data_IF_274917934545
#
_entry.id   IF_274917934545
#
_cell.length_a   1.000
_cell.length_b   1.000
_cell.length_c   1.000
_cell.angle_alpha   90.00
_cell.angle_beta   90.00
_cell.angle_gamma   90.00
#
_symmetry.space_group_name_H-M   'P 1'
#
loop_
_entity.id
_entity.type
_entity.pdbx_description
1 polymer ?
#
# COMPACT_ATOMS: atom_id res chain seq x y z
N UNK A 1 30.41 -46.60 59.54
CA UNK A 1 31.71 -45.66 59.30
C UNK A 1 30.90 -45.73 57.09
N UNK A 2 30.63 -46.96 57.02
CA UNK A 2 30.34 -46.80 55.39
C UNK A 2 28.99 -46.21 55.64
N UNK A 3 27.90 -46.81 56.35
CA UNK A 3 26.71 -46.10 55.65
C UNK A 3 26.60 -45.02 56.16
N UNK A 4 27.18 -43.77 57.22
CA UNK A 4 27.34 -42.57 57.01
C UNK A 4 27.97 -41.45 55.62
N UNK A 5 28.72 -42.46 55.48
CA UNK A 5 29.64 -41.59 54.19
C UNK A 5 28.95 -42.24 52.97
N UNK A 6 27.87 -43.03 52.93
CA UNK A 6 26.77 -43.20 51.83
C UNK A 6 26.20 -42.65 51.58
N UNK A 7 25.60 -41.91 52.96
CA UNK A 7 24.18 -40.79 53.61
C UNK A 7 24.61 -39.49 52.60
N UNK A 8 25.99 -39.31 53.18
CA UNK A 8 26.65 -38.04 53.09
C UNK A 8 26.81 -37.79 51.40
N UNK A 9 27.68 -38.81 50.72
CA UNK A 9 27.43 -38.99 49.32
C UNK A 9 26.12 -38.91 48.85
N UNK A 10 24.88 -39.30 48.95
CA UNK A 10 23.71 -39.17 48.65
C UNK A 10 23.17 -37.39 48.73
N UNK A 11 23.20 -36.81 49.76
CA UNK A 11 23.13 -35.51 49.96
C UNK A 11 23.87 -34.69 49.12
N UNK A 12 24.93 -34.83 48.94
CA UNK A 12 25.31 -34.52 47.99
C UNK A 12 25.41 -34.24 46.57
N UNK A 13 24.89 -35.54 45.81
CA UNK A 13 24.23 -35.58 45.15
C UNK A 13 23.14 -35.15 44.49
N UNK A 14 22.27 -35.30 45.32
CA UNK A 14 21.14 -34.40 45.44
C UNK A 14 21.05 -32.60 45.40
N UNK A 15 21.89 -32.59 46.26
CA UNK A 15 21.95 -31.16 46.52
C UNK A 15 22.86 -30.64 44.87
N UNK A 16 23.59 -31.51 44.16
CA UNK A 16 24.26 -31.42 42.75
C UNK A 16 23.55 -31.48 41.60
N UNK A 17 22.06 -32.38 41.75
CA UNK A 17 21.53 -32.34 40.79
C UNK A 17 20.30 -31.17 40.80
N UNK A 18 20.24 -30.72 42.19
CA UNK A 18 19.58 -29.59 42.26
C UNK A 18 19.79 -28.02 41.38
N UNK A 19 21.12 -28.07 41.97
CA UNK A 19 21.70 -26.81 41.73
C UNK A 19 21.89 -27.05 40.14
N UNK A 20 21.76 -27.95 39.29
CA UNK A 20 22.09 -28.46 37.82
C UNK A 20 20.63 -27.89 37.27
N UNK A 21 19.85 -28.59 37.86
CA UNK A 21 18.34 -28.58 37.44
C UNK A 21 17.91 -26.54 37.07
N UNK A 22 18.02 -26.12 38.63
CA UNK A 22 18.21 -24.73 38.22
C UNK A 22 19.07 -24.02 37.65
N UNK A 23 19.95 -24.12 37.12
CA UNK A 23 21.14 -23.77 36.22
C UNK A 23 20.49 -23.38 34.43
N UNK A 24 19.99 -25.14 34.50
CA UNK A 24 19.41 -25.36 33.30
C UNK A 24 18.27 -24.78 33.22
N UNK A 25 17.40 -24.85 33.74
CA UNK A 25 16.04 -23.96 33.84
C UNK A 25 16.50 -22.20 33.29
N UNK A 26 17.12 -21.82 34.15
CA UNK A 26 17.71 -20.54 34.11
C UNK A 26 18.10 -19.96 32.51
N UNK A 27 19.43 -20.99 31.96
CA UNK A 27 19.52 -20.61 30.50
C UNK A 27 18.26 -21.04 29.85
N UNK A 28 17.30 -22.01 29.67
CA UNK A 28 16.39 -21.89 28.89
C UNK A 28 15.57 -20.71 28.87
N UNK A 29 15.27 -20.13 30.21
CA UNK A 29 14.16 -19.09 30.41
C UNK A 29 14.73 -18.08 29.84
N UNK A 30 16.46 -17.77 29.47
CA UNK A 30 16.47 -16.46 29.21
C UNK A 30 16.65 -17.17 27.63
N UNK A 31 16.87 -18.09 27.05
CA UNK A 31 16.61 -18.62 25.38
C UNK A 31 15.18 -17.94 24.88
N UNK A 32 14.53 -18.55 25.68
CA UNK A 32 13.25 -18.02 24.76
C UNK A 32 12.69 -16.81 25.14
N UNK A 33 13.24 -15.98 26.17
CA UNK A 33 13.07 -14.32 26.46
C UNK A 33 13.47 -13.50 24.94
N UNK A 34 14.45 -14.05 24.79
CA UNK A 34 15.69 -13.13 23.67
C UNK A 34 14.95 -13.59 22.57
N UNK A 35 14.60 -14.94 22.37
CA UNK A 35 13.50 -15.83 20.96
C UNK A 35 12.50 -15.04 20.69
N UNK A 36 11.51 -14.99 22.12
CA UNK A 36 10.25 -14.38 21.99
C UNK A 36 10.77 -12.56 21.50
N UNK A 37 11.35 -11.80 21.63
CA UNK A 37 11.79 -10.89 21.16
C UNK A 37 12.21 -10.38 20.41
N UNK A 38 12.99 -11.37 19.46
CA UNK A 38 13.06 -11.41 18.24
C UNK A 38 11.97 -11.99 17.21
N UNK A 39 11.22 -12.96 18.22
CA UNK A 39 10.25 -13.05 17.37
C UNK A 39 9.06 -12.10 16.67
N UNK A 40 8.89 -11.16 17.75
CA UNK A 40 7.92 -10.29 17.61
C UNK A 40 8.38 -9.15 17.13
N UNK A 41 10.07 -8.44 17.01
CA UNK A 41 10.24 -7.82 16.20
C UNK A 41 9.99 -8.42 14.88
N UNK A 42 10.35 -9.43 14.77
CA UNK A 42 10.51 -9.83 12.99
C UNK A 42 9.06 -10.33 12.46
N UNK A 43 8.21 -10.30 13.34
CA UNK A 43 6.65 -10.69 12.96
C UNK A 43 5.92 -8.83 12.77
N UNK A 44 6.70 -7.94 13.90
CA UNK A 44 6.33 -6.76 13.38
C UNK A 44 6.79 -5.72 12.37
N UNK A 45 8.31 -6.03 11.83
CA UNK A 45 8.46 -5.63 10.65
C UNK A 45 8.18 -6.69 9.00
N UNK A 46 7.58 -7.67 9.27
CA UNK A 46 7.19 -7.97 8.64
C UNK A 46 5.74 -7.57 7.82
N UNK A 47 4.69 -7.12 9.38
CA UNK A 47 3.28 -6.42 9.21
C UNK A 47 3.90 -4.84 8.21
N UNK A 48 5.17 -4.39 8.96
CA UNK A 48 5.57 -3.27 8.32
C UNK A 48 5.59 -3.70 6.52
N UNK A 49 6.29 -4.56 6.37
CA UNK A 49 6.89 -4.88 4.73
C UNK A 49 5.73 -5.01 4.46
N UNK A 50 5.20 -5.74 4.48
CA UNK A 50 4.21 -6.30 3.54
C UNK A 50 2.33 -5.51 3.98
N UNK A 51 2.79 -5.06 4.84
CA UNK A 51 0.62 -4.52 4.83
C UNK A 51 1.26 -2.86 4.42
N UNK A 52 1.97 -2.37 5.59
CA UNK A 52 1.57 -0.69 5.99
C UNK A 52 2.49 -0.50 4.33
N UNK A 53 3.82 -0.48 4.22
CA UNK A 53 4.46 0.01 3.39
C UNK A 53 4.01 -0.24 1.74
N UNK A 54 2.73 -1.51 1.09
CA UNK A 54 2.41 -1.11 0.02
C UNK A 54 0.82 -0.32 0.05
N UNK A 55 0.56 -0.26 1.54
CA UNK A 55 -0.78 0.34 1.18
C UNK A 55 -0.60 1.91 1.13
N UNK A 56 0.81 2.24 2.23
CA UNK A 56 1.11 3.55 1.82
C UNK A 56 1.55 4.24 0.50
N UNK A 57 2.25 3.57 -0.05
CA UNK A 57 2.86 3.65 -1.74
C UNK A 57 1.21 3.61 -2.88
N UNK A 58 0.12 3.29 -2.34
CA UNK A 58 -0.80 2.79 -2.93
C UNK A 58 -1.53 4.35 -2.79
N UNK A 59 -1.32 4.80 -1.64
CA UNK A 59 -1.78 6.18 -1.31
C UNK A 59 -0.82 7.70 -1.51
N UNK A 60 0.21 7.31 -1.82
CA UNK A 60 1.37 8.02 -2.48
C UNK A 60 1.07 8.26 -4.05
N UNK A 61 0.56 7.18 -4.46
CA UNK A 61 0.33 7.32 -6.31
C UNK A 61 -0.94 7.62 -6.77
N UNK A 62 -2.45 7.69 -5.51
CA UNK A 62 -3.58 7.94 -5.66
C UNK A 62 -3.04 9.96 -5.03
N UNK A 63 -2.32 10.66 -4.49
CA UNK A 63 -1.89 11.50 -4.47
C UNK A 63 -1.43 12.28 -5.76
N UNK A 64 -0.30 11.00 -6.31
CA UNK A 64 0.24 11.73 -7.41
C UNK A 64 -0.47 11.58 -8.32
N UNK A 65 -1.28 10.56 -8.61
CA UNK A 65 -2.82 11.17 -9.51
C UNK A 65 -3.59 12.72 -9.44
N UNK A 66 -4.06 12.58 -7.99
CA UNK A 66 -4.60 13.94 -8.15
C UNK A 66 -3.54 15.19 -8.15
N UNK A 67 -2.39 15.20 -7.65
CA UNK A 67 -1.62 16.27 -8.29
C UNK A 67 -1.36 16.36 -10.14
N UNK A 68 -1.28 15.00 -10.77
CA UNK A 68 -1.09 15.24 -11.96
C UNK A 68 -2.01 15.75 -12.31
N UNK A 69 -3.51 15.45 -12.36
CA UNK A 69 -4.76 16.35 -12.63
C UNK A 69 -4.69 17.69 -12.65
N UNK A 70 -4.62 18.26 -11.86
CA UNK A 70 -3.96 19.78 -11.40
C UNK A 70 -3.35 19.86 -12.26
N UNK A 71 -1.75 19.68 -12.49
CA UNK A 71 -0.51 20.22 -12.85
C UNK A 71 -1.26 20.07 -14.43
N UNK A 72 -1.42 19.17 -15.11
CA UNK A 72 -1.90 18.52 -16.78
C UNK A 72 -2.90 19.67 -17.04
N UNK A 73 -4.40 20.11 -16.03
CA UNK A 73 -5.33 20.38 -16.10
C UNK A 73 -5.76 21.13 -17.91
N UNK A 74 -4.11 21.55 -18.29
CA UNK A 74 -4.88 22.77 -19.93
C UNK A 74 -4.23 21.63 -20.64
N UNK A 75 -3.59 21.03 -20.65
CA UNK A 75 -3.22 20.13 -21.38
C UNK A 75 -4.37 18.92 -21.85
N UNK A 76 -5.10 18.37 -20.49
CA UNK A 76 -6.27 17.56 -20.50
C UNK A 76 -7.76 18.07 -21.09
N UNK A 77 -7.65 19.25 -20.64
CA UNK A 77 -8.89 20.10 -21.14
C UNK A 77 -8.91 21.01 -22.33
N UNK A 78 -7.31 20.71 -23.16
CA UNK A 78 -7.89 21.74 -24.43
C UNK A 78 -6.49 20.39 -25.24
N UNK A 79 -6.90 19.38 -25.49
CA UNK A 79 -6.60 18.66 -26.45
C UNK A 79 -6.19 18.92 -27.57
N UNK A 80 -4.42 18.22 -28.21
CA UNK A 80 -4.72 18.34 -29.63
C UNK A 80 -3.40 20.62 -29.57
N UNK A 81 -4.14 20.77 -28.64
CA UNK A 81 -3.36 22.45 -29.30
C UNK A 81 -2.11 22.49 -28.29
N UNK A 82 -1.67 22.10 -27.22
CA UNK A 82 -0.26 22.03 -26.97
C UNK A 82 0.55 21.59 -28.04
N UNK A 83 1.97 21.57 -27.79
CA UNK A 83 3.09 20.91 -28.44
C UNK A 83 3.16 19.47 -28.33
N UNK A 84 3.53 19.12 -29.87
CA UNK A 84 3.80 17.47 -29.62
C UNK A 84 4.12 16.90 -28.02
N UNK A 85 5.52 17.05 -27.91
CA UNK A 85 6.62 17.08 -27.12
C UNK A 85 5.60 16.75 -25.91
N UNK A 86 5.16 18.17 -25.54
CA UNK A 86 4.21 18.35 -24.12
C UNK A 86 3.08 17.39 -23.97
N UNK A 87 2.24 16.99 -25.08
CA UNK A 87 1.25 15.86 -25.20
C UNK A 87 1.85 14.40 -24.89
N UNK A 88 3.06 14.25 -25.28
CA UNK A 88 3.57 12.77 -25.01
C UNK A 88 4.10 12.76 -24.03
N UNK A 89 4.69 13.70 -22.91
CA UNK A 89 4.91 13.58 -21.72
C UNK A 89 3.73 13.59 -20.79
N UNK A 90 2.88 14.53 -21.16
CA UNK A 90 1.47 14.24 -20.64
C UNK A 90 1.00 13.23 -20.59
N UNK A 91 0.71 12.38 -21.87
CA UNK A 91 0.32 10.74 -21.92
C UNK A 91 1.24 9.57 -21.47
N UNK A 92 2.76 10.08 -21.36
CA UNK A 92 3.43 9.34 -20.89
C UNK A 92 3.48 9.22 -19.41
N UNK A 93 3.23 10.25 -18.83
CA UNK A 93 2.94 10.14 -17.37
C UNK A 93 1.37 9.38 -16.86
N UNK A 94 0.31 9.90 -17.32
CA UNK A 94 -1.02 9.79 -17.14
C UNK A 94 -0.83 8.02 -17.59
N UNK A 95 -0.11 7.22 -18.28
CA UNK A 95 -0.13 5.75 -18.61
C UNK A 95 0.94 5.27 -17.39
N UNK A 96 1.56 6.34 -17.51
CA UNK A 96 2.21 5.25 -15.92
C UNK A 96 1.61 5.14 -14.86
N UNK A 97 1.59 6.28 -14.59
CA UNK A 97 0.04 6.60 -13.23
C UNK A 97 -1.07 5.28 -13.25
N UNK A 98 -1.61 4.78 -14.20
CA UNK A 98 -2.64 4.47 -14.19
C UNK A 98 -1.94 2.66 -14.48
N UNK A 99 -0.96 2.27 -14.98
CA UNK A 99 0.25 1.02 -14.75
C UNK A 99 0.28 0.43 -13.66
N UNK A 100 1.16 1.73 -12.66
CA UNK A 100 1.52 1.79 -10.97
C UNK A 100 0.40 1.74 -10.40
N UNK A 101 -0.64 1.95 -10.82
CA UNK A 101 -2.19 1.96 -9.43
C UNK A 101 -2.69 0.41 -10.14
N UNK A 102 -2.79 0.11 -10.85
CA UNK A 102 -2.73 -1.26 -11.23
C UNK A 102 -1.37 -2.51 -10.58
N UNK A 103 -0.42 -2.19 -10.59
CA UNK A 103 0.45 -2.81 -10.37
C UNK A 103 0.67 -3.11 -8.67
N UNK A 104 0.00 -1.76 -7.71
CA UNK A 104 0.38 -1.78 -6.44
C UNK A 104 -1.15 -2.33 -5.82
N UNK A 105 -2.26 -2.38 -6.63
CA UNK A 105 -3.00 -3.37 -5.86
C UNK A 105 -2.50 -4.84 -5.95
N UNK A 106 -1.72 -5.20 -6.58
CA UNK A 106 -1.20 -6.48 -6.29
C UNK A 106 -0.30 -6.91 -5.49
N UNK A 107 0.60 -6.10 -4.79
CA UNK A 107 1.19 -5.36 -4.28
C UNK A 107 1.14 -5.71 -2.31
N UNK A 108 -0.55 -5.49 -2.49
CA UNK A 108 -0.97 -5.41 -0.87
C UNK A 108 -1.68 -6.93 -1.22
N UNK A 109 -1.52 -7.78 0.21
CA UNK A 109 -2.07 -8.76 0.25
C UNK A 109 -3.40 -8.52 1.25
N UNK A 110 -4.30 -9.71 0.52
CA UNK A 110 -5.78 -9.78 1.39
C UNK A 110 -6.75 -8.46 0.99
N UNK A 111 -6.33 -7.69 -0.45
CA UNK A 111 -6.90 -6.54 -0.52
C UNK A 111 -7.73 -6.40 -0.51
N UNK A 112 -8.87 -7.53 -0.39
CA UNK A 112 -10.29 -6.60 0.26
C UNK A 112 -10.75 -6.69 1.83
N UNK A 113 -9.60 -7.07 2.30
CA UNK A 113 -10.00 -7.19 4.03
C UNK A 113 -9.33 -5.73 4.31
N UNK A 114 -7.82 -5.49 3.63
CA UNK A 114 -7.06 -4.10 3.56
C UNK A 114 -7.70 -2.93 3.11
N UNK A 115 -7.80 -2.99 2.54
CA UNK A 115 -8.88 -1.99 1.99
C UNK A 115 -9.88 -0.93 2.67
N UNK A 116 -10.89 -2.40 3.37
CA UNK A 116 -11.60 -1.76 4.24
C UNK A 116 -11.14 -1.20 5.36
N UNK A 117 -10.12 -1.47 5.89
CA UNK A 117 -9.29 -1.40 7.38
C UNK A 117 -8.77 -0.03 7.01
N UNK A 118 -7.54 0.39 5.59
CA UNK A 118 -7.03 1.55 5.39
C UNK A 118 -7.74 2.48 4.72
N UNK A 119 -9.57 2.28 4.40
CA UNK A 119 -10.09 3.02 3.51
C UNK A 119 -9.59 3.27 2.69
N UNK A 120 -8.69 2.27 1.48
CA UNK A 120 -8.26 2.65 0.51
C UNK A 120 -9.68 1.94 -0.63
N UNK A 121 -9.62 2.78 -1.93
CA UNK A 121 -10.55 2.14 -3.53
C UNK A 121 -10.92 0.90 -3.29
N UNK A 122 -12.12 -0.21 -3.62
CA UNK A 122 -11.91 -1.18 -3.83
C UNK A 122 -11.07 -1.31 -5.25
N UNK A 123 -11.40 -2.78 -5.79
CA UNK A 123 -10.57 -2.98 -7.03
C UNK A 123 -11.03 -2.48 -8.21
N UNK A 124 -12.52 -2.85 -7.63
CA UNK A 124 -13.06 -2.17 -9.06
C UNK A 124 -12.94 -0.56 -9.25
N UNK A 125 -13.10 0.28 -8.31
CA UNK A 125 -12.87 1.62 -8.38
C UNK A 125 -11.26 2.24 -8.79
N UNK A 126 -10.30 1.25 -8.17
CA UNK A 126 -8.73 1.31 -9.00
C UNK A 126 -8.98 0.74 -10.53
N UNK A 127 -9.23 -0.26 -10.76
CA UNK A 127 -9.28 -0.62 -12.35
C UNK A 127 -9.88 0.18 -12.98
N UNK A 128 -11.51 0.96 -12.54
CA UNK A 128 -11.96 1.82 -13.34
C UNK A 128 -11.34 3.28 -13.41
N UNK A 129 -10.71 3.72 -12.30
CA UNK A 129 -10.04 4.74 -12.60
C UNK A 129 -8.53 4.62 -13.86
N UNK A 130 -7.86 3.45 -13.64
CA UNK A 130 -6.99 3.32 -14.27
C UNK A 130 -7.50 3.05 -15.81
N UNK A 131 -8.49 2.36 -15.81
CA UNK A 131 -8.77 3.07 -17.26
C UNK A 131 -9.24 4.23 -17.94
N UNK A 132 -9.47 4.80 -16.85
CA UNK A 132 -10.17 6.50 -17.64
C UNK A 132 -8.58 6.87 -17.47
N UNK A 133 -7.78 6.77 -16.61
CA UNK A 133 -6.24 7.29 -16.78
C UNK A 133 -5.75 6.99 -18.33
N UNK A 134 -5.79 5.73 -18.72
CA UNK A 134 -5.35 5.28 -20.01
C UNK A 134 -6.38 6.32 -20.83
N UNK A 135 -7.49 6.34 -20.67
CA UNK A 135 -8.67 6.93 -21.58
C UNK A 135 -7.91 8.40 -22.01
N UNK A 136 -7.75 8.68 -21.08
CA UNK A 136 -7.02 10.19 -20.59
C UNK A 136 -5.74 10.65 -21.82
N UNK A 137 -4.64 9.39 -21.44
CA UNK A 137 -3.56 9.50 -22.30
C UNK A 137 -3.42 9.64 -23.70
N UNK A 138 -4.43 8.73 -23.97
CA UNK A 138 -4.92 8.20 -25.21
C UNK A 138 -5.43 9.58 -26.38
N UNK A 139 -6.36 10.74 -25.53
CA UNK A 139 -7.01 11.81 -25.67
C UNK A 139 -6.24 12.76 -25.96
N UNK A 140 -5.07 12.72 -24.97
CA UNK A 140 -5.13 14.47 -25.12
C UNK A 140 -3.99 14.70 -26.42
N UNK A 141 -3.86 13.66 -27.45
CA UNK A 141 -3.80 14.07 -29.15
C UNK A 141 -4.67 14.63 -29.60
N UNK A 142 -6.06 14.91 -29.47
CA UNK A 142 -7.23 14.23 -30.04
C UNK A 142 -7.74 16.25 -30.04
N UNK A 143 -7.84 16.66 -31.08
CA UNK A 143 -8.63 18.12 -31.41
C UNK A 143 -10.01 18.11 -31.20
N UNK A 144 -10.83 17.10 -31.23
CA UNK A 144 -12.17 16.68 -31.49
C UNK A 144 -12.82 17.48 -30.32
N UNK A 145 -14.11 18.66 -30.54
CA UNK A 145 -14.80 19.30 -29.84
C UNK A 145 -15.18 18.55 -29.01
N UNK A 146 -15.65 16.84 -29.11
CA UNK A 146 -16.28 16.10 -28.08
C UNK A 146 -15.50 15.68 -27.10
N UNK A 147 -14.16 15.39 -27.37
CA UNK A 147 -12.82 15.05 -26.41
C UNK A 147 -12.94 16.06 -24.97
N UNK A 148 -12.97 17.26 -25.11
CA UNK A 148 -12.75 18.26 -23.83
C UNK A 148 -14.06 17.78 -23.05
N UNK A 149 -15.23 17.19 -23.32
CA UNK A 149 -16.51 17.28 -22.54
C UNK A 149 -15.96 15.68 -21.91
N UNK A 150 -15.57 14.75 -22.67
CA UNK A 150 -14.95 13.06 -22.18
C UNK A 150 -14.08 12.88 -21.56
N UNK A 151 -13.04 14.03 -21.69
CA UNK A 151 -12.23 13.92 -20.56
C UNK A 151 -12.06 14.64 -19.51
N UNK A 152 -13.19 15.51 -19.21
CA UNK A 152 -14.02 16.00 -18.23
C UNK A 152 -14.29 15.20 -17.10
N UNK A 153 -15.09 14.34 -18.15
CA UNK A 153 -16.43 13.08 -17.30
C UNK A 153 -15.18 12.16 -16.87
N UNK A 154 -14.26 12.13 -17.40
CA UNK A 154 -13.12 10.77 -17.21
C UNK A 154 -12.25 11.56 -16.00
N UNK A 155 -11.62 12.93 -16.12
CA UNK A 155 -11.30 13.15 -14.50
C UNK A 155 -11.94 12.80 -13.11
N UNK A 156 -13.72 13.55 -13.48
CA UNK A 156 -14.49 13.32 -12.29
C UNK A 156 -14.41 11.76 -12.01
N UNK A 157 -14.76 10.96 -13.36
CA UNK A 157 -14.77 9.15 -12.75
C UNK A 157 -13.65 8.76 -11.81
N UNK A 158 -12.41 9.41 -12.03
CA UNK A 158 -11.02 9.38 -11.65
C UNK A 158 -10.91 9.53 -10.34
N UNK A 159 -11.61 10.84 -9.76
CA UNK A 159 -11.47 11.27 -8.69
C UNK A 159 -12.38 10.64 -7.80
N UNK A 160 -14.02 10.54 -8.37
CA UNK A 160 -14.69 9.99 -7.63
C UNK A 160 -14.50 8.36 -6.99
N UNK A 161 -13.75 7.74 -8.27
CA UNK A 161 -13.36 6.22 -7.98
C UNK A 161 -11.95 6.46 -6.56
N UNK A 162 -11.31 7.11 -6.84
CA UNK A 162 -10.38 7.27 -5.91
C UNK A 162 -10.46 8.33 -4.49
N UNK A 163 -11.69 8.55 -4.65
CA UNK A 163 -12.31 9.65 -3.40
C UNK A 163 -11.09 11.06 -2.99
N UNK A 164 -10.55 11.34 -4.89
CA UNK A 164 -10.01 12.25 -4.57
C UNK A 164 -10.54 13.90 -4.36
N UNK A 165 -11.12 14.83 -3.13
CA UNK A 165 -12.11 15.72 -3.22
C UNK A 165 -12.04 16.35 -4.33
N UNK A 166 -12.72 17.37 -5.07
CA UNK A 166 -13.59 17.94 -6.65
C UNK A 166 -14.85 19.01 -5.89
N UNK A 167 -14.19 20.20 -6.15
CA UNK A 167 -15.55 21.34 -5.61
C UNK A 167 -16.76 20.54 -6.51
N UNK A 168 -17.47 21.29 -6.07
CA UNK A 168 -19.49 20.72 -6.95
C UNK A 168 -19.33 22.07 -8.22
N UNK A 169 -18.51 23.08 -7.90
CA UNK A 169 -18.67 23.69 -9.03
C UNK A 169 -17.54 23.11 -9.96
N UNK A 170 -16.64 22.49 -10.11
CA UNK A 170 -15.79 22.51 -10.25
C UNK A 170 -16.12 21.05 -11.81
N UNK A 171 -17.43 20.20 -11.02
CA UNK A 171 -18.02 19.20 -11.73
C UNK A 171 -18.13 19.59 -12.79
N UNK A 172 -18.31 18.35 -14.12
CA UNK A 172 -19.20 18.76 -15.39
C UNK A 172 -20.47 18.54 -14.98
N UNK A 173 -21.00 19.86 -15.43
CA UNK A 173 -22.51 19.64 -15.77
C UNK A 173 -23.35 18.26 -16.42
N UNK A 174 -24.19 17.90 -15.41
CA UNK A 174 -24.94 16.75 -15.94
C UNK A 174 -26.07 17.18 -16.61
N UNK A 175 -25.82 16.59 -17.79
CA UNK A 175 -27.05 17.10 -18.80
C UNK A 175 -28.26 16.54 -18.22
N UNK A 176 -29.10 17.85 -17.69
CA UNK A 176 -30.93 17.48 -17.38
C UNK A 176 -31.70 16.81 -18.86
N UNK A 177 -31.34 15.87 -17.98
CA UNK A 177 -32.71 15.07 -19.49
C UNK A 177 -33.82 15.30 -19.47
#
# INVERSE_FOLDING_TARGET
>A
MKTECDLLIMEIRSLLYSIRHHEVDMDFTVFFTVLSGVSIFVIGQLIVKLVLDPVHDLKKIIGQISHTLIERANIIANPGVPTREVMDETSNLLRKLSSQLHAHLYLIPTYDVTCRIFRLPSKEMLLAASTHLVGLSNSVYSADHNVYKTNARRVEAICDSLGIYIAEESRYPKEIK
#
